data_IF_108938279370
#
_entry.id   IF_108938279370
#
_cell.length_a   1.000
_cell.length_b   1.000
_cell.length_c   1.000
_cell.angle_alpha   90.00
_cell.angle_beta   90.00
_cell.angle_gamma   90.00
#
_symmetry.space_group_name_H-M   'P 1'
#
loop_
_entity.id
_entity.type
_entity.pdbx_description
1 polymer ?
#
# COMPACT_ATOMS: atom_id res chain seq x y z
N UNK A 1 -9.56 -26.89 -0.88
CA UNK A 1 -8.76 -25.65 -1.57
C UNK A 1 -8.20 -25.80 -1.49
N UNK A 2 -6.90 -26.41 -2.84
CA UNK A 2 -5.36 -26.06 -2.53
C UNK A 2 -5.27 -24.87 -2.68
N UNK A 3 -4.02 -24.30 -1.91
CA UNK A 3 -3.16 -22.88 -2.24
C UNK A 3 -2.42 -23.51 -2.71
N UNK A 4 -1.79 -22.18 -3.78
CA UNK A 4 -0.47 -22.44 -4.66
C UNK A 4 0.22 -21.74 -3.01
N UNK A 5 0.16 -20.56 -2.99
CA UNK A 5 0.62 -19.57 -2.08
C UNK A 5 0.08 -18.15 -1.40
N UNK A 6 0.29 -17.74 -0.67
CA UNK A 6 -0.17 -16.64 0.01
C UNK A 6 0.31 -15.12 -0.42
N UNK A 7 -0.26 -13.84 -1.49
CA UNK A 7 0.92 -13.23 -1.43
C UNK A 7 0.17 -11.94 -0.20
N UNK A 8 1.41 -11.50 0.05
CA UNK A 8 1.16 -10.24 1.08
C UNK A 8 2.35 -9.32 0.60
N UNK A 9 1.50 -8.20 0.04
CA UNK A 9 2.49 -7.11 -0.90
C UNK A 9 2.22 -5.87 -0.04
N UNK A 10 3.73 -5.21 0.23
CA UNK A 10 3.83 -3.97 0.97
C UNK A 10 2.97 -3.00 0.36
N UNK A 11 1.81 -2.07 0.72
CA UNK A 11 1.23 -1.07 -0.28
C UNK A 11 2.16 -0.27 -1.46
N UNK A 12 1.51 -0.03 -2.46
CA UNK A 12 2.92 0.26 -3.68
C UNK A 12 4.07 -0.52 -4.14
N UNK A 13 4.14 -1.60 -3.72
CA UNK A 13 4.87 -2.78 -4.02
C UNK A 13 3.87 -3.65 -5.48
N UNK A 14 3.91 -3.04 -6.67
CA UNK A 14 2.74 -3.84 -7.94
C UNK A 14 1.67 -4.46 -7.26
N UNK A 15 1.43 -5.05 -6.32
CA UNK A 15 0.29 -6.09 -6.10
C UNK A 15 -0.96 -5.84 -6.84
N UNK A 16 -1.46 -4.80 -7.44
CA UNK A 16 -2.40 -4.34 -8.23
C UNK A 16 -2.34 -4.69 -9.75
N UNK A 17 -1.28 -5.00 -10.24
CA UNK A 17 -0.59 -5.68 -11.69
C UNK A 17 -0.46 -7.10 -11.22
N UNK A 18 0.29 -7.11 -10.33
CA UNK A 18 0.30 -8.99 -10.11
C UNK A 18 -1.06 -9.45 -9.92
N UNK A 19 -2.21 -9.25 -9.06
CA UNK A 19 -3.63 -9.36 -8.98
C UNK A 19 -4.38 -9.42 -10.25
N UNK A 20 -4.02 -8.56 -11.20
CA UNK A 20 -4.26 -8.49 -12.30
C UNK A 20 -3.75 -9.54 -13.67
N UNK A 21 -3.01 -10.11 -13.27
CA UNK A 21 -2.10 -10.91 -13.96
C UNK A 21 -2.71 -12.15 -13.40
N UNK A 22 -2.61 -12.70 -12.37
CA UNK A 22 -3.24 -13.30 -11.75
C UNK A 22 -4.72 -13.97 -12.00
N UNK A 23 -5.50 -12.65 -12.32
CA UNK A 23 -7.10 -12.48 -12.78
C UNK A 23 -7.18 -12.67 -14.11
N UNK A 24 -5.87 -12.31 -14.88
CA UNK A 24 -6.64 -12.65 -16.45
C UNK A 24 -6.00 -13.89 -16.80
N UNK A 25 -4.97 -14.64 -16.45
CA UNK A 25 -4.28 -15.95 -16.78
C UNK A 25 -4.93 -17.16 -16.49
N UNK A 26 -5.48 -18.06 -17.47
CA UNK A 26 -6.62 -19.22 -16.90
C UNK A 26 -5.86 -20.19 -16.01
N UNK A 27 -4.13 -20.08 -15.83
CA UNK A 27 -3.90 -20.96 -15.06
C UNK A 27 -3.77 -20.74 -13.49
N UNK A 28 -4.14 -19.72 -13.28
CA UNK A 28 -4.49 -19.30 -12.03
C UNK A 28 -5.93 -18.79 -11.56
N UNK A 29 -6.19 -19.18 -10.55
CA UNK A 29 -7.63 -18.97 -9.53
C UNK A 29 -7.26 -17.61 -8.91
N UNK A 30 -7.58 -15.91 -8.39
CA UNK A 30 -7.11 -15.44 -7.64
C UNK A 30 -8.30 -15.18 -6.82
N UNK A 31 -8.17 -14.89 -5.56
CA UNK A 31 -8.97 -14.34 -4.13
C UNK A 31 -8.54 -13.23 -3.64
N UNK A 32 -9.01 -11.83 -4.53
CA UNK A 32 -8.31 -10.50 -4.14
C UNK A 32 -9.58 -10.31 -2.96
N UNK A 33 -11.13 -10.35 -3.98
CA UNK A 33 -12.18 -9.72 -3.22
C UNK A 33 -12.55 -10.18 -1.95
N UNK A 34 -12.25 -11.56 -1.69
CA UNK A 34 -12.59 -12.79 -0.51
C UNK A 34 -11.55 -12.14 0.24
N UNK A 35 -10.40 -11.90 -0.37
CA UNK A 35 -9.39 -11.44 0.89
C UNK A 35 -9.52 -10.35 1.42
N UNK A 36 -10.16 -8.97 0.84
CA UNK A 36 -10.73 -8.28 0.77
C UNK A 36 -11.64 -7.92 1.91
N UNK A 37 -12.81 -9.03 2.38
CA UNK A 37 -13.48 -9.15 3.50
C UNK A 37 -12.77 -10.02 4.49
N UNK A 38 -11.53 -10.74 4.50
CA UNK A 38 -10.90 -10.73 5.21
C UNK A 38 -10.09 -10.01 6.29
N UNK A 39 -9.28 -9.04 5.53
CA UNK A 39 -8.63 -7.68 5.96
C UNK A 39 -9.87 -7.17 6.46
N UNK A 40 -11.16 -6.49 6.16
CA UNK A 40 -12.09 -5.77 6.93
C UNK A 40 -11.94 -6.37 7.92
N UNK A 41 -12.27 -7.78 8.04
CA UNK A 41 -13.08 -8.46 9.60
C UNK A 41 -11.51 -8.46 10.48
N UNK A 42 -10.55 -8.46 10.21
CA UNK A 42 -8.86 -8.38 11.01
C UNK A 42 -8.80 -6.73 11.21
N UNK A 43 -8.82 -5.60 10.58
CA UNK A 43 -8.52 -4.47 11.01
C UNK A 43 -9.92 -4.10 11.48
N UNK A 44 -11.17 -4.43 11.50
CA UNK A 44 -12.25 -4.00 12.89
C UNK A 44 -11.78 -5.08 13.95
N UNK A 45 -11.64 -5.45 13.97
CA UNK A 45 -11.74 -6.54 15.07
C UNK A 45 -10.17 -6.41 15.88
N UNK A 46 -8.71 -5.88 15.21
CA UNK A 46 -7.76 -5.39 15.62
C UNK A 46 -8.22 -3.97 16.36
N UNK A 47 -9.04 -2.97 15.75
CA UNK A 47 -9.22 -1.86 16.69
C UNK A 47 -10.45 -2.15 18.00
N UNK A 48 -10.89 -2.91 17.74
CA UNK A 48 -11.99 -3.94 18.94
C UNK A 48 -11.48 -4.49 20.03
N UNK A 49 -10.51 -4.94 19.76
CA UNK A 49 -9.64 -5.70 20.95
C UNK A 49 -10.11 -6.93 20.60
N UNK A 50 -11.38 -7.55 20.17
CA UNK A 50 -11.99 -8.84 20.08
C UNK A 50 -11.46 -9.74 18.58
N UNK A 51 -10.22 -9.23 18.32
CA UNK A 51 -9.92 -10.50 17.05
C UNK A 51 -9.60 -12.24 17.72
N UNK A 52 -10.86 -12.94 16.83
CA UNK A 52 -10.71 -14.22 16.62
C UNK A 52 -9.69 -15.03 15.81
N UNK A 53 -9.23 -15.54 16.14
CA UNK A 53 -8.13 -16.33 14.84
C UNK A 53 -9.10 -17.34 14.23
N UNK A 54 -9.79 -18.15 14.98
CA UNK A 54 -11.08 -18.82 14.88
C UNK A 54 -12.05 -18.52 13.44
N UNK A 55 -12.03 -17.38 13.05
CA UNK A 55 -12.86 -16.78 12.15
C UNK A 55 -13.24 -17.11 11.03
N UNK A 56 -14.18 -17.70 10.44
CA UNK A 56 -14.41 -18.21 9.31
C UNK A 56 -13.64 -17.48 8.02
N UNK A 57 -12.70 -18.45 7.67
CA UNK A 57 -11.99 -17.79 6.93
C UNK A 57 -12.78 -18.87 4.81
N UNK A 58 -14.02 -17.93 4.45
CA UNK A 58 -14.38 -18.37 3.90
C UNK A 58 -13.85 -16.97 2.50
N UNK A 59 -12.95 -17.52 2.10
CA UNK A 59 -12.04 -17.03 0.66
C UNK A 59 -12.74 -16.79 -0.53
N UNK A 60 -13.93 -16.41 -0.83
CA UNK A 60 -14.26 -16.47 -2.01
C UNK A 60 -12.85 -16.35 -3.23
N UNK A 61 -13.17 -17.06 -4.43
CA UNK A 61 -12.55 -16.85 -5.98
C UNK A 61 -13.38 -15.82 -6.47
N UNK A 62 -11.85 -14.81 -7.18
CA UNK A 62 -12.86 -13.98 -8.42
C UNK A 62 -13.62 -14.50 -9.45
N UNK A 63 -13.13 -15.94 -10.05
CA UNK A 63 -13.85 -16.70 -11.03
C UNK A 63 -13.66 -17.92 -10.44
N UNK A 64 -14.36 -18.49 -10.91
CA UNK A 64 -14.92 -20.29 -10.86
C UNK A 64 -12.99 -20.75 -11.28
N UNK A 65 -12.77 -21.73 -10.81
CA UNK A 65 -11.66 -22.36 -10.94
C UNK A 65 -11.95 -23.00 -11.93
N UNK A 66 -10.91 -23.47 -13.02
CA UNK A 66 -11.06 -24.54 -14.14
C UNK A 66 -10.44 -25.70 -13.16
N UNK A 67 -10.75 -26.72 -13.32
CA UNK A 67 -9.61 -27.78 -12.63
C UNK A 67 -7.94 -27.62 -12.67
N UNK A 68 -7.58 -27.73 -11.58
CA UNK A 68 -6.20 -28.05 -11.58
C UNK A 68 -5.59 -26.36 -11.22
N UNK A 69 -6.12 -25.14 -11.60
CA UNK A 69 -5.69 -23.63 -11.19
C UNK A 69 -4.63 -23.66 -10.06
N UNK A 70 -3.67 -23.32 -9.73
CA UNK A 70 -3.53 -22.22 -8.90
C UNK A 70 -4.09 -21.12 -8.21
N UNK A 71 -4.38 -21.34 -6.78
CA UNK A 71 -4.80 -20.45 -5.96
C UNK A 71 -4.09 -19.49 -5.48
N UNK A 72 -4.34 -18.11 -5.99
CA UNK A 72 -3.49 -17.35 -4.40
C UNK A 72 -4.27 -16.49 -4.46
N UNK A 73 -4.32 -16.15 -2.78
CA UNK A 73 -4.78 -15.49 -2.06
C UNK A 73 -4.26 -14.33 -1.96
N UNK A 74 -4.42 -12.91 -2.54
CA UNK A 74 -3.76 -12.16 -2.61
C UNK A 74 -4.29 -10.68 -1.67
N UNK A 75 -3.26 -10.07 -0.86
CA UNK A 75 -4.08 -8.28 -0.28
C UNK A 75 -2.69 -7.62 0.04
N UNK A 76 -2.75 -6.47 0.00
CA UNK A 76 -1.81 -5.54 0.50
C UNK A 76 -2.43 -5.43 1.94
N UNK A 77 -3.83 -5.55 2.17
CA UNK A 77 -4.18 -5.52 3.18
C UNK A 77 -3.87 -6.46 4.78
N UNK A 78 -3.05 -7.27 3.81
CA UNK A 78 -2.30 -8.09 5.18
C UNK A 78 -1.42 -7.31 5.55
N UNK A 79 -0.36 -6.75 4.98
CA UNK A 79 0.95 -5.95 5.52
C UNK A 79 0.50 -4.97 6.16
N UNK A 80 -0.60 -3.90 5.50
CA UNK A 80 -0.76 -2.85 6.25
C UNK A 80 -2.00 -2.14 6.11
N UNK A 81 -2.55 -1.36 6.93
CA UNK A 81 -3.81 -0.65 6.97
C UNK A 81 -3.58 0.54 7.45
N UNK A 82 -4.86 1.45 7.26
CA UNK A 82 -4.81 2.72 8.24
C UNK A 82 -4.07 4.14 7.61
N UNK A 83 -3.14 3.84 6.76
CA UNK A 83 -2.62 5.00 5.91
C UNK A 83 -3.50 6.72 6.02
N UNK A 84 -4.94 6.51 5.91
CA UNK A 84 -5.39 7.42 6.08
C UNK A 84 -5.91 7.86 7.42
N UNK A 85 -6.23 7.10 8.44
CA UNK A 85 -6.39 7.33 9.39
C UNK A 85 -5.49 8.55 10.10
N UNK A 86 -6.79 9.46 10.79
CA UNK A 86 -5.69 10.42 11.88
C UNK A 86 -5.13 10.06 12.91
N UNK A 87 -5.96 9.54 13.77
CA UNK A 87 -5.27 8.52 14.70
C UNK A 87 -4.45 7.61 14.71
N UNK A 88 -3.28 7.60 15.53
CA UNK A 88 -2.30 6.13 15.63
C UNK A 88 -3.21 4.70 15.76
N UNK A 89 -2.58 3.95 14.51
CA UNK A 89 -3.16 2.88 14.74
C UNK A 89 -2.53 1.46 15.00
N UNK A 90 -2.56 0.68 15.53
CA UNK A 90 -2.12 -0.53 15.85
C UNK A 90 -1.34 -1.52 14.34
N UNK A 91 -0.59 -0.87 14.15
CA UNK A 91 -0.21 -1.71 12.42
C UNK A 91 0.22 -2.91 12.71
N UNK A 92 1.24 -3.06 13.75
CA UNK A 92 2.24 -4.07 14.04
C UNK A 92 1.10 -5.22 14.49
N UNK A 93 -0.16 -5.33 15.61
CA UNK A 93 -0.93 -5.83 16.29
C UNK A 93 -2.05 -6.54 14.71
N UNK A 94 -2.22 -5.57 13.63
CA UNK A 94 -3.13 -5.67 12.77
C UNK A 94 -2.01 -6.59 11.58
N UNK A 95 -0.91 -6.84 11.29
CA UNK A 95 -0.14 -7.73 11.23
C UNK A 95 0.12 -9.07 11.36
N UNK A 96 0.19 -8.85 13.07
CA UNK A 96 0.34 -10.49 13.95
C UNK A 96 -1.04 -11.10 13.89
N UNK A 97 -2.31 -10.36 13.65
CA UNK A 97 -3.83 -11.00 13.51
C UNK A 97 -3.82 -11.23 12.09
N UNK A 98 -3.36 -10.76 10.83
CA UNK A 98 -3.46 -11.21 9.89
C UNK A 98 -2.60 -12.55 9.34
N UNK A 99 -1.39 -12.42 10.04
CA UNK A 99 -0.69 -13.69 9.61
C UNK A 99 -0.76 -15.43 10.57
N UNK A 100 -2.36 -15.00 11.97
CA UNK A 100 -2.57 -15.36 12.72
C UNK A 100 -4.00 -16.20 11.91
N UNK A 101 -4.45 -15.62 11.41
CA UNK A 101 -5.50 -15.89 10.64
C UNK A 101 -5.20 -16.70 9.49
N UNK A 102 -4.36 -16.25 8.71
CA UNK A 102 -3.79 -16.68 7.39
C UNK A 102 -3.13 -18.05 7.84
N UNK A 103 -2.66 -18.21 8.84
CA UNK A 103 -1.97 -19.50 9.27
C UNK A 103 -2.70 -20.75 9.68
N UNK A 104 -4.24 -20.28 9.38
CA UNK A 104 -5.65 -21.45 9.47
C UNK A 104 -5.27 -21.85 8.79
N UNK A 105 -4.76 -21.44 7.55
CA UNK A 105 -4.16 -22.37 6.19
C UNK A 105 -3.27 -22.35 5.81
N UNK A 106 -2.35 -22.91 7.04
CA UNK A 106 -0.90 -23.65 6.72
C UNK A 106 -1.08 -25.27 6.47
N UNK A 107 -2.45 -26.00 6.23
CA UNK A 107 -2.64 -27.52 5.93
C UNK A 107 -2.79 -27.22 4.12
N UNK A 108 -3.17 -25.88 3.88
CA UNK A 108 -3.38 -25.76 2.44
C UNK A 108 -2.39 -25.40 1.76
N UNK A 109 -1.54 -24.65 2.25
CA UNK A 109 0.11 -24.13 1.79
C UNK A 109 0.85 -23.70 2.69
N UNK A 110 2.11 -24.04 2.76
CA UNK A 110 3.43 -23.29 3.68
C UNK A 110 3.76 -22.15 2.89
N UNK A 111 3.54 -21.77 1.99
CA UNK A 111 4.50 -20.52 1.08
C UNK A 111 3.68 -18.93 0.86
N UNK A 112 4.69 -18.38 1.45
CA UNK A 112 3.83 -16.54 1.61
C UNK A 112 5.20 -15.39 0.48
N UNK A 113 4.46 -15.26 -0.30
CA UNK A 113 5.12 -14.39 -0.67
C UNK A 113 5.52 -12.77 -0.19
N UNK A 114 6.32 -12.53 -0.03
CA UNK A 114 6.42 -10.59 0.74
C UNK A 114 6.77 -10.50 -0.42
N UNK A 115 5.82 -9.09 -1.20
CA UNK A 115 6.88 -8.05 -2.20
C UNK A 115 7.13 -6.71 -1.13
N UNK A 116 8.88 -6.65 -1.49
CA UNK A 116 9.03 -5.62 -0.59
C UNK A 116 9.26 -4.40 -1.73
N UNK A 117 10.06 -2.94 -1.47
CA UNK A 117 10.83 -1.99 -2.32
C UNK A 117 11.66 -1.38 -1.92
N UNK A 118 12.26 -0.67 -2.39
CA UNK A 118 13.22 0.67 -1.59
C UNK A 118 12.32 1.57 -0.85
N UNK A 119 13.12 1.53 0.71
CA UNK A 119 12.35 2.30 1.69
C UNK A 119 12.06 3.86 1.59
N UNK A 120 12.91 4.60 0.76
CA UNK A 120 12.59 5.63 0.27
C UNK A 120 11.84 5.73 -1.23
N UNK A 121 11.51 4.74 -2.14
CA UNK A 121 11.22 5.16 -2.78
C UNK A 121 9.53 4.37 -2.48
N UNK A 122 9.30 3.69 -1.86
CA UNK A 122 7.99 3.12 -1.03
C UNK A 122 7.46 4.77 -0.17
N UNK A 123 8.12 5.10 0.73
CA UNK A 123 8.10 6.18 1.46
C UNK A 123 7.35 7.03 0.90
N UNK A 124 7.89 7.79 -0.72
CA UNK A 124 7.05 8.49 -1.55
C UNK A 124 5.93 7.90 -2.11
N UNK A 125 5.64 7.15 -2.61
CA UNK A 125 4.92 6.43 -3.01
C UNK A 125 3.29 6.33 -2.06
N UNK A 126 4.06 6.44 -0.91
CA UNK A 126 2.79 6.17 0.46
C UNK A 126 2.45 7.67 0.84
N UNK A 127 3.30 8.19 0.16
CA UNK A 127 3.16 9.98 0.33
C UNK A 127 1.66 10.62 -0.38
N UNK A 128 2.37 10.09 -2.05
CA UNK A 128 1.50 10.50 -3.06
C UNK A 128 -0.18 9.58 -2.89
N UNK A 129 0.25 8.50 -2.41
CA UNK A 129 -1.15 7.40 -2.12
C UNK A 129 -2.16 8.22 -0.79
N UNK A 130 -1.24 8.73 -0.19
CA UNK A 130 -2.19 9.63 1.28
C UNK A 130 -2.82 10.70 0.87
N UNK A 131 -2.14 11.60 -0.06
CA UNK A 131 -2.97 12.49 -1.12
C UNK A 131 -4.30 11.68 -1.76
N UNK A 132 -3.94 11.07 -2.47
CA UNK A 132 -4.67 10.37 -3.75
C UNK A 132 -5.61 10.32 -2.54
N UNK A 133 -6.01 10.16 -1.51
CA UNK A 133 -7.00 9.50 -0.63
C UNK A 133 -7.76 10.67 0.29
N UNK A 134 -7.42 11.57 -0.71
CA UNK A 134 -8.61 12.95 0.28
C UNK A 134 -7.61 14.12 0.84
N UNK A 135 -6.28 13.43 1.09
CA UNK A 135 -5.52 14.36 2.53
C UNK A 135 -4.48 15.40 1.69
N UNK A 136 -3.83 15.77 2.41
CA UNK A 136 -3.52 17.32 2.34
C UNK A 136 -2.20 17.38 2.72
N UNK A 137 -1.12 17.94 2.11
CA UNK A 137 0.34 18.32 2.89
C UNK A 137 1.63 18.27 1.74
N UNK A 138 2.31 18.38 2.49
CA UNK A 138 4.05 18.34 1.93
C UNK A 138 4.18 17.28 2.86
N UNK A 139 5.68 16.77 2.02
CA UNK A 139 6.50 15.93 3.33
C UNK A 139 6.62 15.69 4.08
N UNK A 140 7.31 16.87 4.69
CA UNK A 140 7.43 17.45 6.59
C UNK A 140 5.76 17.09 7.00
N UNK A 141 4.79 17.95 6.80
CA UNK A 141 3.91 17.71 7.04
C UNK A 141 3.12 15.58 7.56
N UNK A 142 3.12 15.14 6.05
CA UNK A 142 3.16 13.91 5.87
C UNK A 142 3.96 13.05 7.25
N UNK A 143 5.20 13.06 7.39
CA UNK A 143 6.42 12.23 8.27
C UNK A 143 5.87 13.12 9.36
N UNK A 144 5.85 14.30 10.29
CA UNK A 144 5.27 14.58 11.40
C UNK A 144 4.08 13.63 11.83
N UNK A 145 2.76 13.42 10.87
CA UNK A 145 2.03 12.80 10.85
C UNK A 145 1.99 11.06 11.20
N UNK A 146 2.44 11.00 10.40
CA UNK A 146 2.82 9.73 9.96
C UNK A 146 4.32 8.53 10.16
N UNK A 147 4.75 9.34 11.05
CA UNK A 147 6.30 8.66 11.40
C UNK A 147 6.12 7.74 11.87
N UNK A 148 4.94 6.81 13.24
CA UNK A 148 4.80 5.95 13.46
C UNK A 148 4.21 4.86 12.65
N UNK A 149 3.63 5.37 12.00
CA UNK A 149 2.98 4.09 10.64
C UNK A 149 4.17 3.70 9.38
N UNK A 150 5.13 4.63 9.59
CA UNK A 150 5.95 4.19 8.71
C UNK A 150 7.07 3.60 9.30
N UNK A 151 7.00 3.69 10.41
CA UNK A 151 8.02 2.83 11.31
C UNK A 151 7.33 1.44 11.41
N UNK A 152 6.13 1.05 11.59
CA UNK A 152 5.33 -0.20 11.54
C UNK A 152 5.21 -0.73 10.45
N UNK A 153 5.32 0.17 9.74
CA UNK A 153 4.71 -0.83 8.21
C UNK A 153 6.56 -0.88 7.44
N UNK A 154 7.08 -0.47 7.85
CA UNK A 154 8.50 -1.01 7.22
C UNK A 154 9.84 -1.75 8.21
N UNK A 155 9.22 -2.28 9.17
CA UNK A 155 9.60 -3.39 10.22
C UNK A 155 9.47 -4.44 9.60
N UNK A 156 10.41 -4.61 8.48
CA UNK A 156 9.98 -6.33 7.68
C UNK A 156 10.88 -6.90 8.74
N UNK A 157 11.47 -6.88 9.60
CA UNK A 157 11.68 -8.01 11.01
C UNK A 157 10.69 -8.61 11.70
N UNK A 158 9.86 -7.49 12.01
CA UNK A 158 8.30 -8.22 12.28
C UNK A 158 7.77 -8.15 11.63
N UNK A 159 7.32 -7.98 10.88
CA UNK A 159 6.30 -8.92 9.48
C UNK A 159 7.10 -9.93 9.09
N UNK A 160 8.25 -10.54 9.31
CA UNK A 160 8.62 -12.15 8.89
C UNK A 160 8.93 -13.11 9.85
N UNK A 161 8.72 -12.30 10.86
CA UNK A 161 8.52 -13.10 12.16
C UNK A 161 6.96 -13.62 12.66
N UNK A 162 6.32 -12.63 12.25
CA UNK A 162 4.82 -13.10 12.15
C UNK A 162 4.20 -14.31 11.63
N UNK A 163 4.95 -13.76 10.14
CA UNK A 163 4.04 -15.27 8.81
C UNK A 163 5.15 -16.36 9.10
N UNK A 164 6.84 -16.10 9.38
CA UNK A 164 7.26 -17.11 9.80
C UNK A 164 7.33 -18.23 11.04
N UNK A 165 6.15 -17.61 11.83
CA UNK A 165 5.56 -18.58 12.91
C UNK A 165 4.91 -19.65 12.39
N UNK A 166 3.88 -19.47 11.27
CA UNK A 166 3.35 -20.55 10.62
C UNK A 166 3.57 -21.08 9.57
N UNK A 167 4.39 -20.49 8.58
CA UNK A 167 4.26 -20.81 7.24
C UNK A 167 5.79 -21.38 6.99
N UNK A 168 6.05 -22.39 6.29
CA UNK A 168 7.62 -22.76 6.63
C UNK A 168 8.53 -21.40 5.43
N UNK A 169 7.90 -21.64 4.00
CA UNK A 169 8.34 -20.49 3.27
C UNK A 169 8.13 -19.42 2.98
N UNK A 170 8.41 -18.54 3.39
CA UNK A 170 8.53 -17.02 3.33
C UNK A 170 9.57 -16.39 2.43
N UNK A 171 8.99 -16.05 1.11
CA UNK A 171 9.64 -15.80 0.09
C UNK A 171 9.69 -14.00 -0.13
N UNK A 172 10.55 -13.26 0.47
CA UNK A 172 10.79 -12.26 0.18
C UNK A 172 11.43 -11.47 -1.31
N UNK A 173 10.59 -10.98 -2.45
CA UNK A 173 11.07 -10.50 -3.42
C UNK A 173 10.97 -8.59 -3.50
N UNK A 174 11.85 -8.17 -4.05
CA UNK A 174 12.20 -6.70 -4.59
C UNK A 174 10.81 -6.67 -5.57
N UNK A 175 10.36 -5.35 -5.63
CA UNK A 175 9.86 -4.83 -6.53
C UNK A 175 10.46 -4.73 -7.84
N UNK A 176 11.41 -3.89 -7.63
CA UNK A 176 12.88 -3.69 -8.59
C UNK A 176 13.44 -4.90 -9.57
N UNK A 177 12.94 -5.83 -9.16
CA UNK A 177 13.12 -7.06 -9.97
C UNK A 177 12.03 -7.35 -10.69
N UNK A 178 10.78 -7.00 -11.12
CA UNK A 178 9.22 -6.86 -11.71
C UNK A 178 9.87 -5.68 -12.44
N UNK A 179 10.24 -4.54 -12.28
CA UNK A 179 10.49 -3.58 -12.62
C UNK A 179 11.84 -3.42 -13.96
N UNK A 180 12.96 -4.41 -13.65
CA UNK A 180 14.15 -4.34 -14.30
C UNK A 180 14.19 -5.57 -15.39
N UNK A 181 13.80 -6.47 -15.02
CA UNK A 181 13.37 -7.88 -15.66
C UNK A 181 12.12 -8.48 -15.04
N UNK A 182 11.16 -8.21 -16.23
CA UNK A 182 9.91 -8.76 -15.65
C UNK A 182 9.75 -10.34 -16.24
N UNK A 183 9.97 -10.90 -17.25
CA UNK A 183 10.17 -12.52 -17.41
C UNK A 183 11.13 -12.95 -15.78
N UNK A 184 12.02 -12.07 -15.55
CA UNK A 184 13.13 -13.18 -14.75
C UNK A 184 12.73 -13.07 -13.69
N UNK A 185 11.93 -11.93 -12.72
CA UNK A 185 11.02 -12.05 -12.02
C UNK A 185 9.94 -13.03 -11.48
N UNK A 186 8.78 -13.45 -12.86
CA UNK A 186 8.08 -14.85 -12.86
C UNK A 186 8.99 -15.69 -13.27
N UNK A 187 9.81 -16.17 -13.30
CA UNK A 187 10.98 -17.19 -13.00
C UNK A 187 11.40 -17.62 -12.18
N UNK A 188 11.45 -16.57 -11.33
CA UNK A 188 12.23 -16.94 -9.63
C UNK A 188 10.88 -17.03 -8.75
N UNK A 189 9.28 -16.54 -9.41
CA UNK A 189 8.32 -16.55 -8.31
C UNK A 189 7.73 -18.12 -8.67
N UNK A 190 7.81 -18.43 -10.07
CA UNK A 190 7.67 -20.10 -10.46
C UNK A 190 8.45 -21.24 -10.16
N UNK A 191 9.94 -20.95 -10.05
CA UNK A 191 10.85 -21.75 -9.51
C UNK A 191 10.47 -21.57 -7.98
N UNK A 192 9.87 -21.04 -7.14
CA UNK A 192 10.12 -21.02 -6.00
C UNK A 192 8.94 -21.80 -5.15
N UNK A 193 7.71 -21.23 -6.06
CA UNK A 193 6.61 -22.27 -5.43
C UNK A 193 6.16 -23.37 -6.06
N UNK A 194 6.77 -23.58 -7.28
CA UNK A 194 6.01 -24.57 -7.89
C UNK A 194 4.79 -24.25 -8.88
N UNK A 195 5.07 -23.35 -9.48
CA UNK A 195 3.48 -22.68 -10.29
C UNK A 195 4.00 -22.20 -11.47
N UNK A 196 3.52 -22.28 -13.02
CA UNK A 196 3.75 -21.94 -13.96
C UNK A 196 3.57 -20.41 -14.06
N UNK A 197 4.73 -20.34 -15.39
CA UNK A 197 5.17 -18.61 -15.41
C UNK A 197 3.67 -18.50 -15.79
N UNK A 198 3.31 -17.07 -15.71
CA UNK A 198 1.81 -16.78 -16.12
C UNK A 198 2.46 -16.32 -17.77
N UNK A 199 1.62 -16.38 -18.75
CA UNK A 199 1.08 -16.61 -20.23
C UNK A 199 0.71 -15.49 -21.03
N UNK A 200 -0.02 -14.48 -20.04
CA UNK A 200 -0.80 -13.04 -20.06
C UNK A 200 0.17 -11.82 -19.93
N UNK A 201 0.15 -11.02 -20.46
CA UNK A 201 0.64 -9.44 -20.10
C UNK A 201 -0.52 -8.24 -19.85
N UNK A 202 -0.02 -7.71 -18.97
CA UNK A 202 -1.24 -6.88 -18.68
C UNK A 202 -0.78 -5.63 -18.86
N UNK A 203 -1.29 -4.34 -19.39
CA UNK A 203 -1.04 -2.87 -19.13
C UNK A 203 -0.68 -2.03 -17.96
N UNK A 204 -0.09 -1.41 -17.88
CA UNK A 204 0.31 -0.82 -16.32
C UNK A 204 -0.81 -0.29 -16.10
N UNK A 205 -1.75 -0.26 -15.72
CA UNK A 205 -3.32 0.46 -15.60
C UNK A 205 -2.69 1.84 -14.47
N UNK A 206 -3.32 2.83 -14.40
CA UNK A 206 -2.92 4.14 -13.43
C UNK A 206 -1.41 4.48 -12.75
N UNK A 207 -1.17 5.35 -14.06
CA UNK A 207 0.51 5.46 -13.63
C UNK A 207 -0.28 7.04 -12.27
N UNK A 208 0.89 6.76 -11.28
CA UNK A 208 0.68 7.86 -10.11
C UNK A 208 1.17 9.28 -10.53
N UNK A 209 -0.03 10.23 -9.82
CA UNK A 209 -0.02 11.76 -9.64
C UNK A 209 1.37 11.86 -9.60
N UNK A 210 2.20 12.95 -10.46
CA UNK A 210 3.36 13.47 -10.11
C UNK A 210 3.35 14.96 -9.85
N UNK A 211 4.66 15.34 -9.24
CA UNK A 211 4.76 16.74 -9.40
C UNK A 211 3.79 17.77 -9.21
N UNK A 212 3.41 18.86 -10.44
CA UNK A 212 2.57 19.98 -9.85
C UNK A 212 1.19 19.29 -10.43
N UNK A 213 0.62 18.01 -11.06
CA UNK A 213 -0.99 17.70 -10.42
C UNK A 213 -0.50 17.19 -9.42
N UNK A 214 -0.02 16.18 -8.41
CA UNK A 214 0.23 15.70 -7.12
C UNK A 214 -0.05 17.08 -6.06
N UNK A 215 0.42 18.00 -6.07
CA UNK A 215 0.64 19.70 -5.59
C UNK A 215 -0.74 20.10 -6.16
N UNK A 216 -1.43 20.16 -7.07
CA UNK A 216 -2.66 20.83 -7.23
C UNK A 216 -3.51 19.68 -6.55
N UNK A 217 -3.33 18.42 -6.44
CA UNK A 217 -4.14 17.44 -5.68
C UNK A 217 -4.70 17.37 -4.14
N UNK A 218 -3.35 17.90 -3.92
CA UNK A 218 -3.34 18.13 -2.50
C UNK A 218 -3.90 19.47 -2.03
N UNK A 219 -3.70 20.88 -2.89
CA UNK A 219 -4.24 22.00 -2.70
C UNK A 219 -5.22 21.76 -2.45
N UNK A 220 -5.85 21.51 -3.27
CA UNK A 220 -7.45 21.03 -3.95
C UNK A 220 -8.42 20.47 -2.46
N UNK A 221 -7.55 19.06 -2.22
CA UNK A 221 -7.96 18.37 -0.78
C UNK A 221 -8.12 19.62 -0.17
N UNK A 222 -6.96 20.48 0.29
CA UNK A 222 -7.05 21.16 1.26
C UNK A 222 -8.16 22.46 1.00
N UNK A 223 -8.00 22.69 0.36
CA UNK A 223 -9.23 23.39 0.00
C UNK A 223 -11.14 23.09 0.74
N UNK A 224 -11.43 21.36 0.03
CA UNK A 224 -12.37 21.06 0.94
C UNK A 224 -12.26 20.85 2.51
N UNK A 225 -10.80 20.63 2.70
CA UNK A 225 -11.49 20.15 4.37
C UNK A 225 -11.44 21.53 4.93
N UNK A 226 -10.97 22.68 4.81
CA UNK A 226 -11.16 23.61 5.35
C UNK A 226 -12.56 24.40 5.08
N UNK A 227 -13.35 23.66 3.98
CA UNK A 227 -14.64 24.00 3.68
C UNK A 227 -15.36 23.49 4.88
N UNK A 228 -15.14 21.72 4.76
CA UNK A 228 -16.05 21.37 5.65
C UNK A 228 -15.56 21.49 7.38
N UNK A 229 -14.40 21.64 7.40
CA UNK A 229 -13.95 22.27 9.27
C UNK A 229 -14.53 23.65 9.59
N UNK A 230 -14.76 24.21 8.96
CA UNK A 230 -15.43 25.62 8.57
C UNK A 230 -17.07 25.60 8.52
N UNK A 231 -17.70 25.07 7.71
CA UNK A 231 -19.29 24.05 8.12
C UNK A 231 -19.11 23.43 9.38
N UNK A 232 -18.72 22.62 9.87
CA UNK A 232 -18.68 21.52 11.39
C UNK A 232 -18.86 22.68 12.32
N UNK A 233 -17.78 23.80 12.74
CA UNK A 233 -17.13 24.34 13.90
C UNK A 233 -18.60 25.76 13.48
N UNK A 234 -19.60 25.88 12.77
CA UNK A 234 -20.81 27.08 12.48
C UNK A 234 -22.06 26.63 13.28
N UNK A 235 -22.28 27.62 14.34
CA UNK A 235 -23.29 27.40 15.29
C UNK A 235 -24.67 27.42 14.50
N UNK A 236 -24.71 27.14 13.23
CA UNK A 236 -26.26 27.24 12.95
C UNK A 236 -26.88 25.95 13.08
N UNK A 237 -28.43 27.00 12.93
CA UNK A 237 -29.35 26.09 13.55
C UNK A 237 -29.54 24.38 13.05
N UNK A 238 -29.30 24.62 11.41
CA UNK A 238 -29.74 23.42 10.77
C UNK A 238 -28.57 22.38 10.60
N UNK A 239 -28.45 21.56 11.65
CA UNK A 239 -27.43 20.51 11.81
C UNK A 239 -27.38 19.40 10.65
N UNK A 240 -28.80 19.07 10.72
CA UNK A 240 -28.91 18.19 9.53
C UNK A 240 -28.63 18.29 8.05
N UNK A 241 -28.90 19.58 7.52
CA UNK A 241 -28.17 20.15 6.46
C UNK A 241 -26.36 20.02 6.43
N UNK A 242 -25.76 20.34 7.73
CA UNK A 242 -24.35 20.48 7.65
C UNK A 242 -23.83 18.89 7.60
N UNK A 243 -24.85 18.55 8.55
CA UNK A 243 -24.17 16.77 8.40
C UNK A 243 -24.35 16.57 7.08
N UNK A 244 -25.43 16.69 6.48
CA UNK A 244 -25.62 16.08 5.33
C UNK A 244 -24.75 16.46 3.91
N UNK A 245 -24.33 17.67 4.09
CA UNK A 245 -23.52 18.51 3.12
C UNK A 245 -21.91 17.82 3.07
N UNK A 246 -21.17 17.73 5.08
CA UNK A 246 -19.66 17.33 4.84
C UNK A 246 -19.72 15.95 5.10
N UNK A 247 -20.99 14.85 4.98
CA UNK A 247 -20.63 13.53 4.47
C UNK A 247 -20.45 13.34 2.94
N UNK A 248 -21.47 14.15 2.27
CA UNK A 248 -21.58 13.50 0.94
C UNK A 248 -20.05 14.04 0.36
N UNK A 249 -19.61 15.69 0.86
CA UNK A 249 -18.75 16.52 0.33
C UNK A 249 -17.51 15.49 0.64
N UNK A 250 -17.25 15.01 1.96
CA UNK A 250 -16.27 14.01 2.17
C UNK A 250 -16.20 12.74 1.52
N UNK A 251 -17.13 12.03 0.38
CA UNK A 251 -17.14 10.96 -0.15
C UNK A 251 -16.71 11.79 -1.41
N UNK A 252 -17.19 12.29 -2.33
CA UNK A 252 -17.18 12.72 -3.42
C UNK A 252 -15.74 13.36 -3.80
N UNK A 253 -15.39 14.73 -2.74
CA UNK A 253 -14.61 15.55 -3.24
C UNK A 253 -13.37 14.94 -3.31
N UNK A 254 -12.60 14.53 -2.77
CA UNK A 254 -11.41 13.20 -2.87
C UNK A 254 -11.86 12.78 -4.26
N UNK A 255 -12.49 11.98 -5.28
CA UNK A 255 -12.84 11.77 -6.56
C UNK A 255 -13.06 12.81 -7.62
N UNK A 256 -13.52 13.45 -7.24
CA UNK A 256 -13.72 14.62 -8.04
C UNK A 256 -12.10 15.50 -8.38
N UNK A 257 -11.38 15.73 -7.44
CA UNK A 257 -10.14 16.40 -7.33
C UNK A 257 -9.03 15.50 -7.98
N UNK A 258 -9.19 14.02 -7.91
CA UNK A 258 -8.78 13.56 -8.25
C UNK A 258 -8.71 12.85 -9.48
N UNK A 259 -9.90 12.83 -10.04
CA UNK A 259 -10.21 12.62 -11.85
C UNK A 259 -9.89 14.22 -12.17
N UNK A 260 -10.30 14.67 -11.75
CA UNK A 260 -9.79 16.77 -12.11
C UNK A 260 -8.32 17.06 -12.62
N UNK A 261 -7.52 16.57 -11.77
CA UNK A 261 -6.33 15.78 -12.16
C UNK A 261 -5.52 14.96 -12.76
N UNK A 262 -5.94 13.96 -13.15
CA UNK A 262 -5.79 12.73 -13.97
C UNK A 262 -6.37 13.03 -15.77
N UNK A 263 -7.37 13.65 -15.50
CA UNK A 263 -7.79 13.79 -17.04
C UNK A 263 -8.54 14.94 -17.27
N UNK A 264 -8.17 15.99 -16.49
CA UNK A 264 -8.12 17.64 -17.13
C UNK A 264 -6.90 17.95 -18.28
N UNK A 265 -7.42 18.86 -19.11
CA UNK A 265 -6.67 19.17 -19.93
C UNK A 265 -5.53 20.22 -19.29
N UNK A 266 -4.40 20.56 -19.88
CA UNK A 266 -3.16 21.01 -19.08
C UNK A 266 -3.57 22.50 -18.96
N UNK A 267 -4.14 23.13 -20.20
CA UNK A 267 -4.98 24.66 -19.66
C UNK A 267 -5.74 24.73 -18.14
N UNK A 268 -7.19 24.13 -18.06
CA UNK A 268 -7.64 23.93 -17.09
C UNK A 268 -6.35 23.14 -15.09
N UNK A 269 -5.72 22.74 -15.85
CA UNK A 269 -5.03 22.55 -14.69
C UNK A 269 -3.79 23.71 -14.72
N UNK A 270 -3.48 24.52 -15.48
CA UNK A 270 -3.02 25.98 -15.09
C UNK A 270 -3.49 26.47 -14.64
N UNK A 271 -5.02 26.71 -15.15
CA UNK A 271 -5.94 27.79 -14.46
C UNK A 271 -5.69 27.58 -13.05
N UNK A 272 -5.70 26.17 -12.80
CA UNK A 272 -6.68 26.17 -11.47
C UNK A 272 -5.15 26.13 -10.35
N UNK A 273 -4.26 25.61 -10.95
CA UNK A 273 -2.54 25.76 -10.46
C UNK A 273 -2.89 27.77 -10.03
N UNK A 274 -3.46 28.39 -10.97
CA UNK A 274 -2.91 29.97 -10.71
C UNK A 274 -3.73 30.82 -9.67
N UNK A 275 -5.31 29.74 -9.80
CA UNK A 275 -6.41 30.40 -9.14
C UNK A 275 -5.93 29.36 -7.47
N UNK A 276 -5.18 28.58 -7.32
CA UNK A 276 -4.77 28.00 -6.01
C UNK A 276 -3.31 28.84 -5.34
N UNK A 277 -2.58 29.56 -6.57
CA UNK A 277 -1.11 29.60 -6.29
C UNK A 277 -0.21 28.86 -6.23
N UNK A 278 -0.78 27.86 -6.71
CA UNK A 278 0.00 26.41 -6.76
C UNK A 278 1.10 26.65 -7.71
N UNK A 279 2.33 26.83 -7.54
CA UNK A 279 3.78 26.59 -8.38
C UNK A 279 4.49 25.93 -8.85
N UNK A 280 4.45 25.38 -10.07
CA UNK A 280 5.04 24.28 -10.58
C UNK A 280 6.64 23.42 -10.87
N UNK A 281 7.16 24.31 -10.04
CA UNK A 281 8.54 24.16 -9.56
C UNK A 281 8.53 24.25 -7.81
N UNK A 282 8.05 23.32 -6.89
CA UNK A 282 8.74 23.18 -5.68
C UNK A 282 8.99 21.73 -5.42
N UNK A 283 10.67 21.60 -5.37
CA UNK A 283 11.12 20.18 -5.33
C UNK A 283 11.27 19.41 -3.93
N UNK A 284 10.70 20.37 -3.30
CA UNK A 284 10.26 19.71 -1.24
C UNK A 284 9.53 19.29 -1.18
N UNK A 285 8.55 19.55 -2.17
CA UNK A 285 7.01 18.88 -1.99
C UNK A 285 6.69 17.34 -1.65
N UNK A 286 7.68 16.45 -2.71
CA UNK A 286 7.93 15.22 -2.86
C UNK A 286 9.25 14.66 -2.23
N UNK A 287 10.45 15.47 -1.96
CA UNK A 287 11.24 14.92 -1.53
C UNK A 287 11.69 14.35 -0.62
N UNK A 288 11.67 12.96 -0.22
CA UNK A 288 11.99 12.14 1.22
C UNK A 288 13.12 12.84 1.77
N UNK A 289 12.37 13.33 2.99
CA UNK A 289 13.45 14.34 4.25
C UNK A 289 12.77 13.26 5.53
N UNK A 290 14.10 12.74 6.36
CA UNK A 290 13.84 11.59 7.70
C UNK A 290 14.93 12.04 8.70
N UNK A 291 14.68 12.14 9.65
CA UNK A 291 15.60 11.92 10.93
C UNK A 291 16.86 10.74 10.96
N UNK A 292 17.17 11.15 11.50
CA UNK A 292 19.07 9.59 11.56
C UNK A 292 17.97 9.14 12.13
N UNK A 293 17.34 8.70 13.13
CA UNK A 293 16.37 8.01 13.95
C UNK A 293 15.85 7.16 13.08
N UNK A 294 14.78 7.88 11.75
CA UNK A 294 14.26 6.99 11.30
C UNK A 294 15.18 6.25 10.10
N UNK A 295 16.34 6.85 9.55
CA UNK A 295 16.92 6.10 8.51
C UNK A 295 17.87 5.07 9.46
N UNK A 296 18.05 5.15 11.51
CA UNK A 296 18.96 3.79 11.20
C UNK A 296 17.89 2.75 11.52
N UNK A 297 16.57 3.18 12.19
CA UNK A 297 15.23 2.21 12.25
C UNK A 297 15.19 1.37 10.70
N UNK A 298 14.97 2.28 9.67
CA UNK A 298 15.31 1.46 8.61
C UNK A 298 15.81 0.84 7.99
N UNK A 299 17.23 1.13 8.04
CA UNK A 299 18.79 0.41 7.98
C UNK A 299 18.48 -0.91 9.01
N UNK A 300 18.38 -0.86 10.15
CA UNK A 300 18.22 -2.28 11.15
C UNK A 300 16.92 -3.26 10.76
N UNK A 301 15.62 -2.87 11.03
CA UNK A 301 14.59 -2.66 10.58
C UNK A 301 14.18 -3.86 9.33
N UNK A 302 14.75 -3.01 8.24
CA UNK A 302 13.99 -3.50 6.26
C UNK A 302 15.19 -3.85 6.64
N UNK A 303 16.07 -2.95 5.54
CA UNK A 303 17.27 -3.35 5.11
C UNK A 303 18.19 -4.62 4.99
N UNK A 304 18.39 -4.24 6.66
CA UNK A 304 19.38 -5.92 6.97
C UNK A 304 18.50 -6.82 6.67
N UNK A 305 16.92 -7.22 7.34
CA UNK A 305 16.44 -8.31 6.90
C UNK A 305 16.19 -8.44 5.59
N UNK A 306 16.26 -7.97 4.62
CA UNK A 306 16.17 -7.84 2.84
C UNK A 306 17.42 -8.63 2.62
N UNK A 307 18.62 -8.10 3.05
CA UNK A 307 20.06 -8.44 2.89
C UNK A 307 20.34 -9.88 3.39
N UNK A 308 19.67 -10.59 4.21
CA UNK A 308 19.83 -11.79 4.95
C UNK A 308 19.06 -12.95 3.60
N UNK A 309 18.25 -12.41 2.85
CA UNK A 309 17.05 -13.02 1.86
C UNK A 309 17.77 -13.07 0.70
N UNK A 310 18.25 -12.29 0.31
CA UNK A 310 18.19 -11.40 -1.25
C UNK A 310 19.24 -10.58 -1.91
N UNK A 311 20.81 -12.17 -2.51
CA UNK A 311 21.77 -11.98 -2.96
C UNK A 311 22.16 -10.95 -3.67
N UNK A 312 21.62 -10.05 -3.94
CA UNK A 312 21.60 -8.93 -5.00
C UNK A 312 22.30 -7.93 -4.08
N UNK A 313 23.48 -7.63 -3.70
CA UNK A 313 24.36 -6.65 -3.09
C UNK A 313 24.23 -5.42 -3.96
N UNK A 314 24.23 -5.17 -5.12
CA UNK A 314 23.68 -4.00 -5.85
C UNK A 314 22.55 -2.93 -5.68
N UNK A 315 21.44 -4.16 -5.49
CA UNK A 315 20.33 -3.62 -4.81
C UNK A 315 20.43 -2.69 -3.34
N UNK A 316 20.75 -4.03 -2.44
CA UNK A 316 20.81 -3.41 -1.17
C UNK A 316 21.86 -2.10 -0.69
N UNK A 317 23.19 -1.98 -1.30
CA UNK A 317 23.93 -0.77 -1.31
C UNK A 317 23.32 0.39 -2.09
N UNK A 318 21.97 0.12 -3.49
CA UNK A 318 21.15 1.66 -3.81
C UNK A 318 20.05 1.46 -2.55
N UNK A 319 19.46 0.90 -1.84
CA UNK A 319 18.49 1.18 -1.29
C UNK A 319 19.70 1.86 0.25
N UNK A 320 20.34 1.74 0.36
CA UNK A 320 21.33 2.02 1.65
C UNK A 320 21.65 3.88 1.30
N UNK A 321 22.19 3.90 -0.44
CA UNK A 321 22.38 5.03 -0.64
C UNK A 321 20.97 5.83 -1.15
N UNK A 322 20.21 5.74 -1.17
CA UNK A 322 18.71 6.29 -1.20
C UNK A 322 18.49 6.65 0.23
N UNK A 323 18.87 5.58 1.45
CA UNK A 323 18.31 5.89 2.62
C UNK A 323 19.09 7.46 3.08
N UNK A 324 20.49 7.31 3.06
CA UNK A 324 21.58 8.31 3.10
C UNK A 324 21.41 9.51 2.57
N UNK A 325 21.15 9.86 1.67
CA UNK A 325 20.47 11.08 1.02
C UNK A 325 19.06 11.81 1.28
N UNK A 326 18.43 11.02 1.41
CA UNK A 326 17.37 11.22 2.33
C UNK A 326 17.37 11.99 4.27
N UNK A 327 18.63 11.59 4.50
CA UNK A 327 18.54 11.71 5.91
C UNK A 327 18.90 13.53 5.77
N UNK A 328 17.57 14.22 6.69
CA UNK A 328 18.56 15.26 7.07
C UNK A 328 19.23 15.56 8.00
N UNK A 329 20.32 16.83 7.90
CA UNK A 329 21.38 16.69 9.31
C UNK A 329 20.46 17.73 10.51
#
# INVERSE_FOLDING_TARGET
>A
MSVSFIHVGMIKTASTYLQSVWLKDEQYALAFSGAGKVVQYIRQSTLRGDFDANYPMNIELDKQPIADNNVIISSEGFSAAYLTAIEERPVRTMMGNAAEILGTLNKETDNVLICVRSPVAWMKSVHAQFINEGQYGNWDRFFAYKEQFLKDALDLEYMLSCYEKFFNNVVVMPFEYLKQDEPGFWEALSSHFDVPRPKVQVEVQNESLKGARLRLLSSLNRVSYVLRSGLSESCVSDGQEIDFLIKNDANYSKWVHRRFCQYASEESLLEACNLLGVQSEDASFNSVSITREMADWVEDKFIKSIEKRVSDQDLIENYRAELLKAVID
#
